data_IF_011605036584
#
_entry.id   IF_011605036584
#
_cell.length_a   1.000
_cell.length_b   1.000
_cell.length_c   1.000
_cell.angle_alpha   90.00
_cell.angle_beta   90.00
_cell.angle_gamma   90.00
#
_symmetry.space_group_name_H-M   'P 1'
#
loop_
_entity.id
_entity.type
_entity.pdbx_description
1 polymer ?
#
# COMPACT_ATOMS: atom_id res chain seq x y z
N UNK A 1 18.56 23.63 13.49
CA UNK A 1 17.03 24.09 12.91
C UNK A 1 16.01 23.39 12.54
N UNK A 2 15.16 22.94 13.63
CA UNK A 2 13.99 21.73 13.15
C UNK A 2 12.82 22.10 12.63
N UNK A 3 12.87 22.41 11.34
CA UNK A 3 11.70 23.09 11.04
C UNK A 3 11.57 22.31 9.98
N UNK A 4 11.22 20.85 9.77
CA UNK A 4 11.22 20.10 9.03
C UNK A 4 10.18 18.90 10.08
N UNK A 5 8.32 19.32 9.18
CA UNK A 5 7.76 17.89 10.85
C UNK A 5 8.36 16.79 10.31
N UNK A 6 8.85 15.64 10.93
CA UNK A 6 9.47 14.65 10.33
C UNK A 6 9.20 13.37 10.77
N UNK A 7 7.58 13.57 11.46
CA UNK A 7 6.44 12.98 12.17
C UNK A 7 5.69 11.50 10.72
N UNK A 8 6.27 10.51 10.51
CA UNK A 8 5.32 10.14 9.63
C UNK A 8 4.25 9.53 9.62
N UNK A 9 2.96 9.31 9.07
CA UNK A 9 2.01 8.70 9.52
C UNK A 9 1.68 7.85 9.93
N UNK A 10 0.46 7.17 10.83
CA UNK A 10 0.59 5.63 11.00
C UNK A 10 0.49 4.72 9.74
N UNK A 11 1.13 3.24 9.73
CA UNK A 11 0.80 2.77 8.62
C UNK A 11 -0.77 1.78 8.55
N UNK A 12 -1.16 1.79 7.52
CA UNK A 12 -2.26 1.29 7.44
C UNK A 12 -2.54 0.16 7.66
N UNK A 13 -3.69 -0.36 7.88
CA UNK A 13 -3.68 -1.94 8.21
C UNK A 13 -4.99 -2.29 7.23
N UNK A 14 -4.89 -3.96 7.87
CA UNK A 14 -5.98 -4.70 7.46
C UNK A 14 -5.99 -4.55 5.50
N UNK A 15 -4.78 -4.92 5.21
CA UNK A 15 -4.92 -4.85 3.53
C UNK A 15 -5.56 -6.13 3.15
N UNK A 16 -5.85 -6.37 2.38
CA UNK A 16 -6.77 -7.42 1.86
C UNK A 16 -6.35 -7.51 0.25
N UNK A 17 -6.11 -8.50 -0.32
CA UNK A 17 -6.19 -8.65 -2.06
C UNK A 17 -7.26 -9.35 -1.92
N UNK A 18 -7.97 -9.81 -3.07
CA UNK A 18 -9.33 -10.43 -3.66
C UNK A 18 -8.34 -10.27 -4.85
N UNK A 19 -8.77 -11.49 -5.56
CA UNK A 19 -8.30 -12.24 -6.70
C UNK A 19 -9.63 -11.91 -7.75
N UNK A 20 -9.69 -11.70 -9.19
CA UNK A 20 -11.03 -11.30 -9.66
C UNK A 20 -10.81 -13.24 -10.66
N UNK A 21 -12.31 -13.65 -10.38
CA UNK A 21 -13.00 -14.99 -11.06
C UNK A 21 -11.70 -15.14 -12.46
N UNK A 22 -11.56 -14.38 -12.81
CA UNK A 22 -10.65 -14.77 -14.46
C UNK A 22 -9.06 -14.63 -13.56
N UNK A 23 -8.38 -14.34 -13.06
CA UNK A 23 -7.35 -14.23 -12.78
C UNK A 23 -6.13 -12.96 -13.42
N UNK A 24 -6.78 -12.19 -13.92
CA UNK A 24 -6.28 -11.13 -14.31
C UNK A 24 -5.93 -9.71 -13.58
N UNK A 25 -6.26 -9.37 -12.51
CA UNK A 25 -6.89 -8.33 -12.16
C UNK A 25 -6.71 -8.92 -10.19
N UNK A 26 -5.78 -8.14 -9.60
CA UNK A 26 -6.12 -8.21 -8.18
C UNK A 26 -6.67 -6.66 -7.42
N UNK A 27 -7.79 -6.89 -6.43
CA UNK A 27 -8.69 -5.80 -6.16
C UNK A 27 -8.02 -5.50 -4.64
N UNK A 28 -6.81 -4.58 -4.39
CA UNK A 28 -6.43 -4.69 -2.93
C UNK A 28 -7.17 -3.57 -2.46
N UNK A 29 -7.62 -4.15 -1.05
CA UNK A 29 -8.61 -2.48 -0.08
C UNK A 29 -7.83 -2.71 1.48
N UNK A 30 -7.66 -1.43 2.03
CA UNK A 30 -6.96 -1.60 2.77
C UNK A 30 -7.74 -0.29 3.96
N UNK A 31 -6.95 -0.21 5.24
CA UNK A 31 -8.54 1.00 6.00
C UNK A 31 -7.25 1.84 6.60
N UNK A 32 -8.22 2.91 6.85
CA UNK A 32 -7.20 4.36 6.88
C UNK A 32 -6.04 3.97 8.32
N UNK A 33 -4.90 4.56 8.55
CA UNK A 33 -4.39 3.98 9.19
C UNK A 33 -5.23 5.45 10.44
N UNK A 34 -5.01 5.13 12.07
CA UNK A 34 -5.31 5.99 12.99
C UNK A 34 -4.50 7.48 12.71
N UNK A 35 -5.00 8.50 13.39
CA UNK A 35 -3.86 9.91 13.29
C UNK A 35 -3.05 9.77 14.22
N UNK A 36 -2.32 10.09 13.37
CA UNK A 36 -0.45 10.28 14.05
C UNK A 36 -0.48 10.99 14.83
N UNK A 37 0.60 11.11 16.25
CA UNK A 37 1.14 12.14 17.08
C UNK A 37 0.76 13.24 16.83
N UNK A 38 0.94 14.13 15.70
CA UNK A 38 0.72 15.20 15.28
C UNK A 38 -0.70 15.63 15.06
N UNK A 39 -1.41 14.72 14.86
CA UNK A 39 -2.89 15.21 14.84
C UNK A 39 -3.79 14.98 13.12
N UNK A 40 -2.38 14.47 12.47
CA UNK A 40 -2.23 14.40 11.08
C UNK A 40 -2.57 12.69 10.67
N UNK A 41 -3.66 12.73 9.48
CA UNK A 41 -4.00 11.32 9.09
C UNK A 41 -3.28 11.71 7.51
N UNK A 42 -3.39 9.99 7.27
CA UNK A 42 -3.00 9.74 6.10
C UNK A 42 -3.39 10.61 4.94
N UNK A 43 -2.70 11.45 4.45
CA UNK A 43 -2.90 12.43 2.88
C UNK A 43 -2.87 11.73 1.97
N UNK A 44 -2.51 10.55 1.81
CA UNK A 44 -2.28 9.68 0.48
C UNK A 44 -1.91 8.29 0.80
N UNK A 45 -1.85 7.17 -0.23
CA UNK A 45 -0.92 5.79 -0.08
C UNK A 45 -0.15 5.62 -1.18
N UNK A 46 0.65 4.87 -0.75
CA UNK A 46 1.82 4.63 -2.09
C UNK A 46 1.56 3.29 -1.98
N UNK A 47 0.98 2.13 -3.22
CA UNK A 47 0.89 0.52 -3.35
C UNK A 47 2.38 0.42 -3.72
N UNK A 48 3.16 -0.72 -3.53
CA UNK A 48 3.92 -1.52 -4.11
C UNK A 48 3.34 -2.51 -4.54
N UNK A 49 3.74 -3.78 -5.58
CA UNK A 49 3.98 -4.60 -5.80
C UNK A 49 5.43 -5.10 -6.10
N UNK A 50 5.20 -6.94 -5.35
CA UNK A 50 6.42 -7.47 -5.53
C UNK A 50 6.15 -9.13 -6.34
N UNK A 51 7.13 -9.74 -6.21
CA UNK A 51 6.82 -11.50 -6.83
C UNK A 51 6.97 -11.89 -5.32
N UNK A 52 6.46 -12.83 -5.29
CA UNK A 52 6.05 -13.81 -4.04
C UNK A 52 7.45 -14.38 -3.33
N UNK A 53 8.42 -14.64 -4.38
CA UNK A 53 9.94 -14.79 -3.87
C UNK A 53 10.65 -13.47 -3.16
N UNK A 54 10.24 -12.52 -3.55
CA UNK A 54 11.11 -11.29 -3.27
C UNK A 54 10.68 -10.46 -2.23
N UNK A 55 11.90 -9.89 -1.62
CA UNK A 55 11.85 -9.29 -0.06
C UNK A 55 11.03 -8.08 -0.29
N UNK A 56 10.26 -7.63 0.86
CA UNK A 56 9.82 -6.28 0.66
C UNK A 56 10.55 -5.04 0.31
N UNK A 57 10.89 -4.46 0.03
CA UNK A 57 11.66 -3.19 -0.34
C UNK A 57 10.94 -1.95 -0.75
N UNK A 58 10.12 -1.07 0.25
CA UNK A 58 9.67 -0.39 0.16
C UNK A 58 11.12 0.82 -0.37
N UNK A 59 11.99 0.86 -0.15
CA UNK A 59 12.53 2.13 -1.15
C UNK A 59 13.08 2.25 -2.36
N UNK A 60 12.70 1.06 -3.21
CA UNK A 60 13.02 0.71 -4.26
C UNK A 60 11.71 1.50 -5.00
N UNK A 61 11.60 2.16 -5.96
CA UNK A 61 10.69 3.06 -6.78
C UNK A 61 10.20 2.27 -7.52
N UNK A 62 10.81 1.31 -8.57
CA UNK A 62 10.45 0.43 -9.41
C UNK A 62 9.77 -0.60 -8.94
N UNK A 63 8.72 -0.79 -7.50
CA UNK A 63 8.09 -1.89 -7.20
C UNK A 63 6.89 -0.76 -6.55
N UNK A 64 6.72 0.82 -6.95
CA UNK A 64 5.73 1.16 -6.81
C UNK A 64 4.45 0.91 -8.27
N UNK A 65 3.50 0.87 -8.22
CA UNK A 65 2.65 0.19 -9.13
C UNK A 65 1.41 1.62 -8.89
N UNK A 66 0.91 2.49 -7.79
CA UNK A 66 0.07 3.32 -7.52
C UNK A 66 0.48 4.37 -6.56
N UNK A 67 0.27 5.24 -6.89
CA UNK A 67 0.26 6.55 -5.80
C UNK A 67 -0.94 7.26 -5.85
N UNK A 68 -1.74 7.47 -4.75
CA UNK A 68 -2.73 8.26 -4.38
C UNK A 68 -2.26 9.28 -3.42
N UNK A 69 -3.04 10.50 -3.59
CA UNK A 69 -3.01 11.86 -2.53
C UNK A 69 -4.60 11.55 -2.09
N UNK A 70 -5.24 11.04 -2.03
CA UNK A 70 -6.43 11.01 -1.56
C UNK A 70 -6.49 10.31 -0.42
N UNK A 71 -6.39 10.59 1.03
CA UNK A 71 -6.14 9.94 1.97
C UNK A 71 -7.70 8.59 2.40
N UNK A 72 -8.94 9.24 1.28
CA UNK A 72 -10.13 8.32 1.75
C UNK A 72 -10.02 7.21 0.29
N UNK A 73 -9.31 7.16 -0.71
CA UNK A 73 -8.71 6.41 -1.45
C UNK A 73 -8.54 5.28 -0.54
N UNK A 74 -9.52 3.80 -0.30
CA UNK A 74 -9.15 2.65 0.37
C UNK A 74 -9.09 2.01 -0.30
N UNK A 75 -9.27 1.44 -1.83
CA UNK A 75 -9.27 0.52 -2.81
C UNK A 75 -8.30 0.79 -4.10
N UNK A 76 -7.49 0.06 -4.64
CA UNK A 76 -7.26 -0.07 -5.71
C UNK A 76 -7.02 -1.53 -6.46
N UNK A 77 -6.86 -1.55 -7.62
CA UNK A 77 -7.58 -2.88 -8.93
C UNK A 77 -5.90 -2.48 -9.63
N UNK A 78 -5.37 -3.94 -9.71
CA UNK A 78 -4.14 -4.11 -10.21
C UNK A 78 -4.92 -4.91 -11.72
N UNK A 79 -4.58 -4.48 -12.63
CA UNK A 79 -4.71 -5.00 -13.63
C UNK A 79 -3.77 -5.66 -14.80
N UNK A 80 -2.25 -4.78 -14.35
CA UNK A 80 -1.58 -5.35 -14.68
C UNK A 80 -0.27 -6.91 -14.27
N UNK A 81 -1.62 -7.44 -13.96
CA UNK A 81 -1.15 -8.65 -12.95
C UNK A 81 -1.17 -10.12 -14.01
N UNK A 82 -0.07 -10.41 -14.63
CA UNK A 82 0.02 -12.05 -14.92
C UNK A 82 -0.48 -13.32 -14.74
N UNK A 83 -1.11 -14.21 -15.35
CA UNK A 83 -1.89 -15.19 -14.92
C UNK A 83 -0.68 -16.15 -14.44
N UNK A 84 -1.52 -16.94 -13.47
CA UNK A 84 -0.13 -17.81 -12.72
C UNK A 84 0.84 -17.35 -11.85
N UNK A 85 1.27 -16.22 -11.90
CA UNK A 85 1.80 -15.28 -11.05
C UNK A 85 1.47 -14.89 -9.44
N UNK A 86 1.79 -15.44 -9.10
CA UNK A 86 1.70 -14.72 -7.49
C UNK A 86 2.54 -13.33 -7.07
N UNK A 87 1.61 -12.28 -6.36
CA UNK A 87 2.34 -11.32 -5.70
C UNK A 87 2.20 -10.93 -4.32
N UNK A 88 3.10 -10.23 -3.90
CA UNK A 88 2.73 -9.74 -2.71
C UNK A 88 2.74 -8.23 -3.27
N UNK A 89 1.72 -7.71 -2.16
CA UNK A 89 1.36 -6.01 -2.06
C UNK A 89 1.60 -5.51 -0.81
N UNK A 90 2.08 -4.61 -0.56
CA UNK A 90 2.52 -3.84 0.69
C UNK A 90 1.72 -2.58 0.32
N UNK A 91 1.03 -1.84 1.31
CA UNK A 91 0.70 -0.54 1.04
C UNK A 91 1.30 0.46 2.77
N UNK A 92 1.76 1.68 2.15
CA UNK A 92 2.31 2.87 3.00
C UNK A 92 1.19 4.24 2.74
N UNK A 93 1.54 4.98 3.94
CA UNK A 93 0.91 6.34 4.41
C UNK A 93 1.54 7.03 4.07
N UNK A 94 1.14 7.72 3.27
CA UNK A 94 2.31 9.31 3.10
C UNK A 94 1.60 10.90 3.66
N UNK A 95 2.27 11.64 4.45
CA UNK A 95 1.32 12.70 4.23
C UNK A 95 1.81 14.06 3.65
N UNK A 96 1.16 15.23 4.09
CA UNK A 96 1.51 16.25 2.92
C UNK A 96 2.97 16.92 3.03
N UNK A 97 3.69 16.87 3.58
CA UNK A 97 5.03 16.82 3.61
C UNK A 97 5.49 15.93 3.02
N UNK A 98 5.44 14.54 2.60
CA UNK A 98 5.78 13.66 1.85
C UNK A 98 6.82 12.64 2.71
N UNK A 99 6.37 12.35 4.31
CA UNK A 99 6.97 11.63 4.72
C UNK A 99 5.91 10.22 4.47
N UNK A 100 6.74 9.29 4.38
CA UNK A 100 6.44 7.85 4.14
C UNK A 100 6.10 7.14 5.33
N UNK A 101 4.92 6.52 5.57
CA UNK A 101 5.22 5.50 6.72
C UNK A 101 5.57 4.72 6.98
N UNK A 102 5.74 2.99 8.26
CA UNK A 102 6.19 2.19 7.70
C UNK A 102 4.90 1.24 7.13
N UNK A 103 5.32 0.01 6.26
CA UNK A 103 4.71 -0.58 5.37
C UNK A 103 3.53 -1.35 6.51
N UNK A 104 2.43 -1.42 5.44
CA UNK A 104 1.26 -2.09 6.27
C UNK A 104 2.27 -3.48 6.29
N UNK A 105 1.53 -4.57 6.79
CA UNK A 105 1.17 -6.37 6.94
C UNK A 105 1.14 -6.46 5.33
N UNK A 106 2.50 -7.42 4.88
CA UNK A 106 2.41 -7.70 3.00
C UNK A 106 1.33 -8.81 2.87
N UNK A 107 0.76 -8.95 1.95
CA UNK A 107 -0.53 -9.74 1.52
C UNK A 107 -0.47 -10.40 0.43
N UNK A 108 -0.77 -11.28 -0.06
CA UNK A 108 -0.71 -11.84 -1.34
C UNK A 108 -2.62 -12.17 -1.19
N UNK A 109 -2.33 -12.17 -2.82
CA UNK A 109 -3.91 -13.11 -3.12
C UNK A 109 -4.17 -13.92 -2.38
N UNK A 110 -5.66 -14.08 -1.57
CA UNK A 110 -6.07 -15.36 -1.25
C UNK A 110 -7.04 -16.05 -2.03
N UNK A 111 -6.73 -17.11 -2.75
CA UNK A 111 -7.96 -17.90 -3.34
C UNK A 111 -8.91 -18.35 -2.33
N UNK A 112 -9.67 -17.98 -2.64
CA UNK A 112 -11.09 -18.64 -1.65
C UNK A 112 -11.49 -20.31 -2.40
N UNK A 113 -11.42 -20.43 -1.65
CA UNK A 113 -11.45 -22.08 -2.18
C UNK A 113 -13.42 -22.28 -2.15
#
# INVERSE_FOLDING_TARGET
MPWLDSIPPNAPFGLLVKNSANGKMNTLFWQKPDVANDGESAYGYVIYRFNLDEKVNIKDPGKIIFITFDGDKLQYTDDDIKQHQKYKYVVTAIDRMKNESKPSDSRSAHEEI
#
